data_IF_080300550701
#
_entry.id   IF_080300550701
#
_cell.length_a   1.000
_cell.length_b   1.000
_cell.length_c   1.000
_cell.angle_alpha   90.00
_cell.angle_beta   90.00
_cell.angle_gamma   90.00
#
_symmetry.space_group_name_H-M   'P 1'
#
loop_
_entity.id
_entity.type
_entity.pdbx_description
1 polymer ?
#
# COMPACT_ATOMS: atom_id res chain seq x y z
N UNK A 1 -36.24 34.39 35.03
CA UNK A 1 -34.63 34.24 35.39
C UNK A 1 -34.33 32.92 34.79
N UNK A 2 -33.43 33.05 33.51
CA UNK A 2 -33.05 32.28 32.84
C UNK A 2 -31.69 32.04 33.03
N UNK A 3 -31.30 31.19 33.85
CA UNK A 3 -29.33 30.65 33.75
C UNK A 3 -29.18 30.28 32.43
N UNK A 4 -27.87 30.97 31.80
CA UNK A 4 -27.66 31.04 30.50
C UNK A 4 -26.47 29.43 30.88
N UNK A 5 -26.96 28.60 30.58
CA UNK A 5 -26.00 27.30 30.41
C UNK A 5 -24.50 27.78 29.45
N UNK A 6 -23.36 28.03 30.25
CA UNK A 6 -22.41 28.26 28.81
C UNK A 6 -22.03 26.72 28.78
N UNK A 7 -22.32 26.35 27.63
CA UNK A 7 -21.33 24.92 27.13
C UNK A 7 -20.28 25.08 26.99
N UNK A 8 -19.34 24.22 28.28
CA UNK A 8 -18.11 23.89 28.29
C UNK A 8 -17.91 23.10 27.39
N UNK A 9 -17.29 23.37 25.71
CA UNK A 9 -17.46 22.24 24.99
C UNK A 9 -16.03 21.56 25.61
N UNK A 10 -16.19 20.00 25.89
CA UNK A 10 -15.53 19.13 26.48
C UNK A 10 -13.98 18.96 25.58
N UNK A 11 -12.84 19.45 25.43
CA UNK A 11 -11.64 19.63 25.28
C UNK A 11 -11.62 20.72 23.95
N UNK A 12 -10.34 20.97 24.08
CA UNK A 12 -9.68 21.74 23.17
C UNK A 12 -9.88 21.57 22.00
N UNK A 13 -10.30 22.73 20.44
CA UNK A 13 -10.23 22.56 19.41
C UNK A 13 -9.06 21.67 18.99
N UNK A 14 -7.91 21.89 19.79
CA UNK A 14 -6.41 21.28 19.48
C UNK A 14 -6.28 19.84 19.37
N UNK A 15 -6.48 19.38 21.07
CA UNK A 15 -6.81 18.34 21.16
C UNK A 15 -7.82 17.03 19.88
N UNK A 16 -8.96 17.44 19.87
CA UNK A 16 -9.57 16.84 18.81
C UNK A 16 -8.63 16.81 17.34
N UNK A 17 -8.07 17.94 17.10
CA UNK A 17 -7.37 17.78 15.82
C UNK A 17 -6.29 16.94 15.99
N UNK A 18 -5.72 16.37 17.37
CA UNK A 18 -4.22 15.73 17.51
C UNK A 18 -4.66 14.68 17.20
N UNK A 19 -6.06 14.14 18.01
CA UNK A 19 -6.59 13.16 17.69
C UNK A 19 -7.53 12.27 16.41
N UNK A 20 -7.90 13.37 15.51
CA UNK A 20 -7.42 13.34 13.89
C UNK A 20 -6.70 13.13 13.52
N UNK A 21 -5.35 13.70 13.67
CA UNK A 21 -4.33 13.29 12.71
C UNK A 21 -4.14 12.03 13.83
N UNK A 22 -3.49 11.65 14.46
CA UNK A 22 -3.22 10.56 15.36
C UNK A 22 -3.81 9.27 14.47
N UNK A 23 -5.02 9.17 14.30
CA UNK A 23 -6.13 8.35 13.93
C UNK A 23 -5.54 8.44 12.23
N UNK A 24 -5.56 9.49 11.25
CA UNK A 24 -5.38 9.16 10.10
C UNK A 24 -4.24 8.64 10.10
N UNK A 25 -2.80 8.91 10.52
CA UNK A 25 -1.27 8.39 10.71
C UNK A 25 -1.52 6.80 10.98
N UNK A 26 -2.47 6.37 11.85
CA UNK A 26 -3.15 4.36 11.94
C UNK A 26 -3.50 4.37 10.68
N UNK A 27 -4.68 5.08 10.17
CA UNK A 27 -5.41 4.38 8.72
C UNK A 27 -4.23 4.45 7.78
N UNK A 28 -2.84 5.66 7.65
CA UNK A 28 -2.34 5.37 6.28
C UNK A 28 -1.27 4.23 6.38
N UNK A 29 -0.88 4.04 8.02
CA UNK A 29 -0.05 2.75 8.21
C UNK A 29 -0.64 2.06 7.86
N UNK A 30 -1.87 1.65 8.30
CA UNK A 30 -2.42 0.25 7.77
C UNK A 30 -2.31 -0.10 6.16
N UNK A 31 -3.04 1.12 5.29
CA UNK A 31 -2.69 1.41 4.05
C UNK A 31 -1.59 0.72 3.52
N UNK A 32 -0.31 1.20 4.35
CA UNK A 32 0.92 1.03 3.79
C UNK A 32 1.32 -0.24 3.40
N UNK A 33 0.71 -0.66 5.33
CA UNK A 33 1.63 -1.98 5.20
C UNK A 33 0.31 -3.27 3.53
N UNK A 34 -0.79 -3.13 3.75
CA UNK A 34 -1.52 -3.53 2.87
C UNK A 34 -0.92 -3.56 1.38
N UNK A 35 -0.39 -2.42 0.95
CA UNK A 35 0.41 -2.04 -0.30
C UNK A 35 1.87 -3.02 -0.09
N UNK A 36 2.53 -2.68 0.73
CA UNK A 36 3.85 -3.34 1.03
C UNK A 36 3.71 -5.08 0.69
N UNK A 37 2.85 -5.31 1.48
CA UNK A 37 1.98 -7.01 1.96
C UNK A 37 1.74 -7.49 -0.04
N UNK A 38 0.86 -6.55 -0.98
CA UNK A 38 0.16 -6.86 -2.50
C UNK A 38 1.57 -6.87 -3.48
N UNK A 39 2.67 -5.58 -2.83
CA UNK A 39 3.77 -5.78 -3.85
C UNK A 39 4.80 -7.22 -3.50
N UNK A 40 4.77 -7.17 -2.58
CA UNK A 40 5.80 -8.54 -2.28
C UNK A 40 5.41 -9.63 -2.80
N UNK A 41 3.43 -9.80 -2.97
CA UNK A 41 3.14 -10.89 -3.36
C UNK A 41 3.21 -10.80 -4.76
N UNK A 42 3.07 -9.54 -5.57
CA UNK A 42 2.89 -9.48 -7.39
C UNK A 42 4.78 -9.97 -7.27
N UNK A 43 5.73 -9.44 -6.49
CA UNK A 43 7.23 -9.82 -6.91
C UNK A 43 7.42 -10.87 -6.97
N UNK A 44 6.78 -11.87 -5.75
CA UNK A 44 6.97 -13.63 -6.12
C UNK A 44 6.18 -14.03 -7.16
N UNK A 45 5.38 -13.59 -7.37
CA UNK A 45 4.50 -13.98 -8.89
C UNK A 45 5.16 -13.67 -10.16
N UNK A 46 5.96 -12.15 -10.03
CA UNK A 46 6.72 -12.04 -11.04
C UNK A 46 8.26 -13.09 -11.22
N UNK A 47 8.63 -13.40 -10.03
CA UNK A 47 10.11 -14.43 -9.47
C UNK A 47 9.43 -15.91 -10.27
N UNK A 48 8.35 -15.97 -9.54
CA UNK A 48 7.52 -17.80 -10.47
C UNK A 48 7.53 -17.40 -11.68
N UNK A 49 7.23 -16.60 -12.64
CA UNK A 49 7.13 -16.86 -13.62
C UNK A 49 8.55 -16.60 -14.31
N UNK A 50 9.48 -15.84 -14.31
CA UNK A 50 10.58 -15.16 -14.46
C UNK A 50 11.02 -16.98 -14.65
N UNK A 51 11.78 -17.60 -13.05
CA UNK A 51 11.88 -19.09 -13.07
C UNK A 51 11.43 -20.18 -13.99
N UNK A 52 10.28 -19.70 -14.93
CA UNK A 52 9.98 -21.14 -15.61
C UNK A 52 10.25 -20.21 -17.11
N UNK A 53 10.55 -19.18 -16.93
CA UNK A 53 11.19 -18.79 -19.02
C UNK A 53 12.25 -19.46 -19.00
N UNK A 54 12.95 -19.51 -18.27
CA UNK A 54 14.31 -20.56 -18.24
C UNK A 54 14.24 -21.81 -18.63
N UNK A 55 13.46 -22.64 -18.16
CA UNK A 55 12.64 -23.73 -18.45
C UNK A 55 12.00 -23.89 -19.23
N UNK A 56 11.36 -22.98 -19.92
CA UNK A 56 10.60 -22.86 -21.36
C UNK A 56 11.27 -23.33 -22.50
N UNK A 57 10.89 -24.38 -22.95
CA UNK A 57 11.79 -24.57 -24.30
C UNK A 57 11.21 -24.27 -25.37
N UNK A 58 9.54 -24.13 -25.50
CA UNK A 58 8.79 -23.90 -26.58
C UNK A 58 8.68 -22.13 -26.83
N UNK A 59 9.46 -21.38 -28.11
CA UNK A 59 9.37 -20.19 -27.97
C UNK A 59 7.92 -19.55 -27.62
N UNK A 60 6.55 -19.65 -27.80
CA UNK A 60 5.37 -19.15 -27.71
C UNK A 60 5.27 -19.17 -26.00
N UNK A 61 5.62 -20.75 -25.44
CA UNK A 61 5.61 -20.70 -23.92
C UNK A 61 6.34 -19.41 -23.13
N UNK A 62 7.72 -18.75 -23.60
CA UNK A 62 8.62 -18.43 -23.33
C UNK A 62 8.20 -16.92 -23.33
N UNK A 63 7.25 -16.46 -24.33
CA UNK A 63 6.98 -15.32 -24.88
C UNK A 63 5.90 -14.91 -23.56
N UNK A 64 4.90 -15.44 -23.35
CA UNK A 64 3.95 -16.11 -22.74
C UNK A 64 4.21 -15.70 -21.27
N UNK A 65 5.32 -16.23 -20.83
CA UNK A 65 5.97 -16.51 -19.53
C UNK A 65 6.29 -15.45 -19.45
N UNK A 66 7.37 -14.53 -20.26
CA UNK A 66 7.82 -13.27 -20.22
C UNK A 66 6.73 -11.95 -20.41
N UNK A 67 5.72 -12.16 -20.76
CA UNK A 67 4.66 -11.00 -20.69
C UNK A 67 4.04 -11.19 -19.51
N UNK A 68 3.91 -12.44 -18.88
CA UNK A 68 3.37 -12.86 -17.23
C UNK A 68 4.55 -12.09 -16.35
N UNK A 69 5.81 -12.12 -16.33
CA UNK A 69 6.70 -11.58 -15.52
C UNK A 69 6.46 -10.39 -15.56
N UNK A 70 6.24 -9.29 -16.91
CA UNK A 70 6.70 -8.24 -17.27
C UNK A 70 5.21 -7.31 -16.10
N UNK A 71 4.58 -8.49 -16.26
CA UNK A 71 3.20 -7.53 -16.05
C UNK A 71 2.65 -7.43 -14.31
N UNK A 72 3.48 -8.38 -13.81
CA UNK A 72 3.67 -8.75 -12.37
C UNK A 72 4.85 -7.74 -11.45
N UNK A 73 5.68 -7.82 -12.34
CA UNK A 73 6.85 -6.64 -12.13
C UNK A 73 5.92 -5.46 -11.91
N UNK A 74 5.46 -5.05 -12.88
CA UNK A 74 4.76 -3.72 -13.27
C UNK A 74 3.80 -3.26 -12.20
N UNK A 75 3.31 -4.39 -12.01
CA UNK A 75 2.14 -4.23 -10.45
C UNK A 75 2.95 -4.17 -9.14
N UNK A 76 3.73 -5.09 -9.10
CA UNK A 76 4.39 -4.31 -7.70
C UNK A 76 5.31 -2.93 -7.35
N UNK A 77 5.75 -2.73 -9.11
CA UNK A 77 6.65 -1.34 -9.12
C UNK A 77 5.47 0.05 -8.12
N UNK A 78 4.18 -0.37 -9.32
CA UNK A 78 3.28 0.76 -9.08
C UNK A 78 2.38 0.61 -7.80
N UNK A 79 2.55 -0.27 -7.23
CA UNK A 79 2.44 -0.40 -5.88
C UNK A 79 3.32 0.00 -4.68
N UNK A 80 4.43 -0.50 -5.02
CA UNK A 80 5.58 0.17 -4.28
C UNK A 80 5.95 2.06 -4.31
N UNK A 81 5.62 2.58 -5.35
CA UNK A 81 5.67 4.32 -5.97
C UNK A 81 4.38 4.79 -5.26
N UNK A 82 3.55 3.81 -4.55
CA UNK A 82 2.50 4.17 -4.12
C UNK A 82 2.89 4.62 -2.08
N UNK A 83 4.18 3.99 -2.04
CA UNK A 83 4.71 4.03 -0.91
C UNK A 83 5.09 5.44 -0.06
N UNK A 84 4.71 5.91 0.97
CA UNK A 84 5.80 6.92 1.04
C UNK A 84 7.35 6.49 0.79
N UNK A 85 8.20 7.61 0.53
CA UNK A 85 9.99 6.97 0.26
C UNK A 85 10.09 6.56 1.37
N UNK A 86 10.77 5.48 1.65
CA UNK A 86 11.51 5.12 2.57
C UNK A 86 13.00 5.87 2.77
N UNK A 87 12.73 6.84 4.23
CA UNK A 87 13.50 7.51 4.48
C UNK A 87 14.94 6.72 4.30
N UNK A 88 16.32 6.86 3.68
CA UNK A 88 17.35 5.99 3.97
C UNK A 88 18.09 6.74 5.14
#
# INVERSE_FOLDING_TARGET
MAKNKKSTFPGSLRDHKDAANAEAEKVNAKINDAFLKLAKKMRERADKAKSKVDAARKPEKRAVLLRRFELYADAATHLEERLPPRDE
#
